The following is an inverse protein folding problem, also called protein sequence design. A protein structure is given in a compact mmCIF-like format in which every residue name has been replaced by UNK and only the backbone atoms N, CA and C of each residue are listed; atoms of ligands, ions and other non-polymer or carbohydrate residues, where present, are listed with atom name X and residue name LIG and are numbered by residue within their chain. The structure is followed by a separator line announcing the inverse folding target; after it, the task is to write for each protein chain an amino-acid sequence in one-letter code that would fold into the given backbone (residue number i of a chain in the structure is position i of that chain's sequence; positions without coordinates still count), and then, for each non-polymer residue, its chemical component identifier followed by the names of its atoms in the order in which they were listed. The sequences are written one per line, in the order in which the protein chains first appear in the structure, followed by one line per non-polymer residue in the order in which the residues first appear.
data_IF_926369525691
#
_entry.id   IF_926369525691
#
_cell.length_a   1.000
_cell.length_b   1.000
_cell.length_c   1.000
_cell.angle_alpha   90.00
_cell.angle_beta   90.00
_cell.angle_gamma   90.00
#
_symmetry.space_group_name_H-M   'P 1'
#
loop_
_entity.id
_entity.type
_entity.pdbx_description
1 polymer ?
#
# COMPACT_ATOMS: atom_id res chain seq x y z
N UNK A 1 12.27 -9.70 -11.33
CA UNK A 1 12.05 -9.17 -9.80
C UNK A 1 13.53 -9.48 -9.08
N UNK A 2 13.94 -8.82 -8.11
CA UNK A 2 14.89 -9.66 -7.07
C UNK A 2 14.19 -9.14 -5.61
N UNK A 3 13.45 -10.20 -5.00
CA UNK A 3 12.42 -9.67 -3.98
C UNK A 3 13.46 -9.71 -2.90
N UNK A 4 13.44 -9.26 -1.65
CA UNK A 4 13.88 -9.29 -0.69
C UNK A 4 12.57 -8.99 0.44
N UNK A 5 12.49 -10.46 1.63
CA UNK A 5 11.63 -10.25 2.41
C UNK A 5 11.95 -9.04 3.30
N UNK A 6 11.43 -8.22 3.71
CA UNK A 6 11.08 -7.08 4.67
C UNK A 6 10.20 -7.57 5.92
N UNK A 7 9.41 -7.69 5.67
CA UNK A 7 8.03 -8.22 6.43
C UNK A 7 7.02 -9.25 6.24
N UNK A 8 6.39 -10.23 6.85
CA UNK A 8 5.50 -11.04 6.71
C UNK A 8 4.52 -10.83 8.02
N UNK A 9 2.78 -10.71 8.14
CA UNK A 9 1.88 -10.42 8.59
C UNK A 9 0.77 -10.89 8.03
N UNK A 10 -0.41 -11.31 8.45
CA UNK A 10 -1.52 -12.09 8.27
C UNK A 10 -1.78 -11.34 7.53
N UNK A 11 -2.02 -12.22 6.30
CA UNK A 11 -2.82 -11.77 5.33
C UNK A 11 -2.31 -10.75 4.00
N UNK A 12 -0.42 -10.93 4.34
CA UNK A 12 0.42 -9.51 3.43
C UNK A 12 2.03 -10.46 3.43
N UNK A 13 2.35 -10.43 2.66
CA UNK A 13 3.81 -10.07 2.74
C UNK A 13 4.72 -9.17 1.91
N UNK A 14 5.10 -8.09 2.69
CA UNK A 14 6.24 -7.20 2.19
C UNK A 14 7.04 -7.25 1.82
N UNK A 15 7.54 -7.01 0.21
CA UNK A 15 9.21 -6.86 -0.23
C UNK A 15 9.50 -5.83 -1.18
N UNK A 16 10.84 -5.57 -0.63
CA UNK A 16 11.41 -4.61 -2.03
C UNK A 16 11.53 -5.82 -2.76
N UNK A 17 11.70 -5.12 -4.36
CA UNK A 17 12.44 -5.43 -4.95
C UNK A 17 13.48 -4.96 -5.65
N UNK A 18 14.67 -5.24 -5.31
CA UNK A 18 16.30 -4.30 -5.43
C UNK A 18 16.47 -4.24 -7.34
N UNK A 19 16.10 -4.71 -7.95
CA UNK A 19 16.11 -4.39 -9.28
C UNK A 19 15.31 -3.40 -10.08
N UNK A 20 13.97 -3.45 -9.30
CA UNK A 20 12.98 -2.56 -9.91
C UNK A 20 13.36 -0.75 -9.69
N UNK A 21 13.65 -1.07 -7.85
CA UNK A 21 13.53 -0.43 -6.67
C UNK A 21 11.50 0.50 -6.20
N UNK A 22 11.05 -1.11 -5.94
CA UNK A 22 9.95 -0.80 -5.79
C UNK A 22 9.56 -1.52 -4.42
N UNK A 23 8.67 -0.86 -3.41
CA UNK A 23 7.86 -2.20 -3.09
C UNK A 23 6.52 -2.86 -3.69
N UNK A 24 6.92 -4.37 -3.07
CA UNK A 24 5.53 -4.89 -3.91
C UNK A 24 5.19 -5.90 -2.53
N UNK A 25 3.56 -5.72 -2.61
CA UNK A 25 2.87 -6.03 -1.27
C UNK A 25 2.34 -6.99 -1.78
N UNK A 26 2.05 -7.87 -1.30
CA UNK A 26 1.34 -9.41 -2.21
C UNK A 26 0.78 -10.16 -0.76
N UNK A 27 -0.57 -9.74 -1.43
CA UNK A 27 -1.80 -9.86 -0.04
C UNK A 27 -2.59 -11.22 -0.67
N UNK A 28 -2.85 -11.72 0.36
CA UNK A 28 -3.48 -13.36 0.11
C UNK A 28 -4.70 -13.46 1.59
N UNK A 29 -5.74 -14.10 1.00
CA UNK A 29 -6.78 -14.78 2.04
C UNK A 29 -7.90 -13.82 2.02
N UNK A 30 -8.96 -14.10 3.26
CA UNK A 30 -9.95 -13.36 3.24
C UNK A 30 -9.19 -12.06 4.69
N UNK A 31 -9.24 -11.21 4.31
CA UNK A 31 -8.81 -9.91 4.35
C UNK A 31 -9.84 -9.37 5.84
N UNK A 32 -9.68 -9.32 6.51
CA UNK A 32 -10.27 -9.24 7.86
C UNK A 32 -9.75 -7.52 8.19
N UNK A 33 -10.71 -6.91 8.58
CA UNK A 33 -10.26 -5.32 9.01
C UNK A 33 -9.10 -5.17 10.15
N UNK A 34 -8.82 -5.99 11.38
CA UNK A 34 -7.53 -5.86 12.11
C UNK A 34 -6.27 -6.19 11.26
N UNK A 35 -6.43 -7.05 10.93
CA UNK A 35 -5.34 -7.50 9.86
C UNK A 35 -4.93 -6.48 9.11
N UNK A 36 -5.61 -6.16 8.41
CA UNK A 36 -5.23 -5.36 7.08
C UNK A 36 -4.69 -3.96 7.57
N UNK A 37 -5.20 -3.53 8.56
CA UNK A 37 -4.91 -2.17 9.41
C UNK A 37 -3.61 -2.23 10.26
N UNK A 38 -3.39 -3.57 10.83
CA UNK A 38 -2.02 -3.93 11.32
C UNK A 38 -0.95 -3.38 9.74
N UNK A 39 -1.54 -4.56 8.92
CA UNK A 39 -0.98 -4.59 7.84
C UNK A 39 -0.58 -3.30 7.41
N UNK A 40 -0.98 -2.42 6.77
CA UNK A 40 -1.21 -1.43 6.58
C UNK A 40 -0.55 -0.02 7.50
N UNK A 41 -0.02 -0.13 8.87
CA UNK A 41 0.83 0.40 9.27
C UNK A 41 2.15 -0.05 9.33
N UNK A 42 2.52 -0.99 8.96
CA UNK A 42 3.31 -1.70 9.19
C UNK A 42 4.47 -1.41 7.29
N UNK A 43 3.42 -1.43 6.43
CA UNK A 43 3.50 -0.84 5.36
C UNK A 43 4.16 0.91 5.02
N UNK A 44 3.39 1.28 5.64
CA UNK A 44 3.31 2.98 6.26
C UNK A 44 5.21 3.11 6.78
N UNK A 45 5.39 2.12 7.93
CA UNK A 45 6.61 2.12 8.44
C UNK A 45 7.64 1.88 7.53
N UNK A 46 8.11 1.39 6.72
CA UNK A 46 8.50 0.89 5.06
C UNK A 46 9.41 2.05 4.82
N UNK A 47 8.03 3.48 4.94
CA UNK A 47 8.32 5.12 3.69
C UNK A 47 9.15 5.54 4.73
N UNK A 48 9.58 5.26 6.33
CA UNK A 48 9.84 6.06 7.30
C UNK A 48 11.30 6.65 6.23
N UNK A 49 12.21 5.48 6.52
CA UNK A 49 14.05 5.54 6.28
C UNK A 49 14.26 5.93 5.37
N UNK A 50 13.20 5.66 3.52
CA UNK A 50 13.48 6.08 2.92
C UNK A 50 11.92 5.97 1.42
N UNK A 51 11.77 6.83 1.13
CA UNK A 51 10.25 7.04 -0.01
C UNK A 51 10.68 5.99 -1.34
N UNK A 52 9.61 5.28 -1.68
CA UNK A 52 9.01 4.32 -2.65
C UNK A 52 7.97 5.03 -3.45
N UNK A 53 8.62 5.64 -4.51
CA UNK A 53 7.65 6.28 -5.66
C UNK A 53 6.73 5.03 -6.50
N UNK A 54 7.67 3.69 -6.44
CA UNK A 54 6.58 2.71 -7.43
C UNK A 54 6.02 1.99 -6.18
N UNK A 55 4.98 1.20 -6.20
CA UNK A 55 4.55 0.19 -5.67
C UNK A 55 3.65 -0.85 -6.31
N UNK A 56 3.96 -2.01 -6.21
CA UNK A 56 3.23 -3.30 -7.13
C UNK A 56 2.18 -3.87 -5.90
N UNK A 57 0.79 -3.46 -6.01
CA UNK A 57 0.09 -4.10 -4.83
C UNK A 57 -0.18 -5.06 -5.35
N UNK A 58 -0.39 -6.61 -5.09
CA UNK A 58 -0.86 -7.21 -5.69
C UNK A 58 -2.11 -8.28 -4.78
N UNK A 59 -3.12 -8.60 -5.28
CA UNK A 59 -4.04 -9.14 -4.58
C UNK A 59 -4.62 -10.54 -5.14
N UNK A 60 -4.31 -11.07 -6.15
CA UNK A 60 -4.42 -12.40 -7.21
C UNK A 60 -5.23 -13.29 -5.90
N UNK A 61 -4.56 -13.27 -4.92
CA UNK A 61 -4.68 -14.56 -3.88
C UNK A 61 -5.79 -14.14 -2.61
N UNK A 62 -6.44 -12.71 -3.14
CA UNK A 62 -7.22 -12.40 -1.65
C UNK A 62 -8.45 -13.11 -2.29
N UNK A 63 -9.47 -13.82 -1.30
CA UNK A 63 -10.63 -14.51 -1.54
C UNK A 63 -11.75 -13.79 -1.02
N UNK A 64 -11.55 -12.79 0.16
CA UNK A 64 -12.11 -11.79 0.73
C UNK A 64 -12.13 -10.56 1.14
N UNK A 65 -12.79 -9.64 1.45
CA UNK A 65 -12.71 -8.19 1.90
C UNK A 65 -13.98 -7.89 2.08
N UNK A 66 -14.67 -6.94 3.22
CA UNK A 66 -15.26 -6.12 3.93
C UNK A 66 -15.16 -4.99 3.66
N UNK A 67 -16.33 -4.76 3.46
CA UNK A 67 -16.62 -2.89 3.01
C UNK A 67 -15.74 -1.62 3.96
N UNK A 68 -15.55 -2.17 4.78
CA UNK A 68 -14.95 -1.24 5.51
C UNK A 68 -13.20 -1.13 5.53
N UNK A 69 -12.80 -2.73 4.69
CA UNK A 69 -11.48 -2.59 4.55
C UNK A 69 -11.00 -1.78 3.32
N UNK A 70 -11.92 -1.89 2.51
CA UNK A 70 -12.16 -0.73 1.12
C UNK A 70 -11.80 0.56 1.87
N UNK A 71 -12.67 1.13 2.29
CA UNK A 71 -13.20 2.42 3.07
C UNK A 71 -11.89 2.77 3.30
N UNK A 72 -11.03 1.98 4.66
CA UNK A 72 -10.02 2.33 5.19
C UNK A 72 -8.55 2.21 4.89
N UNK A 73 -8.08 1.70 3.36
CA UNK A 73 -7.34 2.05 2.63
C UNK A 73 -7.27 3.31 1.63
N UNK A 74 -8.96 3.87 0.95
CA UNK A 74 -8.89 4.73 0.56
C UNK A 74 -9.03 5.87 1.32
N UNK A 75 -9.20 5.84 2.78
CA UNK A 75 -9.77 7.40 3.63
C UNK A 75 -8.13 7.18 4.12
N UNK A 76 -7.85 6.50 4.19
CA UNK A 76 -6.71 5.95 5.53
C UNK A 76 -4.78 6.10 5.09
N UNK A 77 -5.35 4.91 4.71
CA UNK A 77 -3.78 4.33 3.98
C UNK A 77 -3.03 4.72 2.45
N UNK A 78 -3.64 5.35 1.41
CA UNK A 78 -3.48 5.47 0.25
C UNK A 78 -2.61 7.31 0.32
N UNK A 79 -3.86 8.05 1.32
CA UNK A 79 -3.22 9.64 1.49
C UNK A 79 -1.70 9.23 1.96
N UNK A 80 -1.79 8.79 2.58
CA UNK A 80 -0.77 8.68 4.10
C UNK A 80 0.64 7.90 2.92
N UNK A 81 0.52 6.91 1.95
CA UNK A 81 1.45 6.46 1.10
C UNK A 81 2.17 7.93 0.45
N UNK A 82 0.95 8.29 -0.03
CA UNK A 82 0.97 9.70 -1.12
C UNK A 82 2.20 10.45 -0.53
N UNK A 83 2.16 10.83 0.69
CA UNK A 83 2.72 11.97 1.86
C UNK A 83 4.02 11.09 1.91
N UNK A 84 4.33 10.05 2.19
CA UNK A 84 5.42 9.22 1.92
C UNK A 84 5.85 9.10 0.93
N UNK A 85 5.73 9.29 -0.25
CA UNK A 85 6.17 9.67 -1.75
C UNK A 85 6.42 8.24 -2.71
N UNK A 86 4.79 8.08 -2.12
CA UNK A 86 4.47 6.99 -3.78
C UNK A 86 3.44 7.74 -4.35
N UNK A 87 3.82 7.86 -5.75
CA UNK A 87 3.51 8.15 -6.66
C UNK A 87 2.53 7.38 -7.66
N UNK A 88 3.12 6.84 -7.69
CA UNK A 88 2.72 5.18 -8.92
C UNK A 88 2.38 3.63 -8.27
N UNK A 89 0.90 3.33 -7.94
CA UNK A 89 0.55 1.84 -7.64
C UNK A 89 -0.19 1.34 -8.65
N UNK A 90 0.93 -0.16 -9.23
CA UNK A 90 0.10 -0.66 -10.38
C UNK A 90 -0.92 -1.97 -9.25
N UNK A 91 -1.69 -2.21 -9.55
CA UNK A 91 -3.06 -3.19 -8.62
C UNK A 91 -3.22 -4.02 -9.47
N UNK A 92 -2.82 -5.30 -9.21
CA UNK A 92 -3.37 -6.29 -9.72
C UNK A 92 -4.58 -7.03 -8.91
N UNK A 93 -6.15 -7.16 -9.76
CA UNK A 93 -6.87 -7.75 -8.95
C UNK A 93 -7.27 -8.77 -8.39
N UNK A 94 -8.12 -9.12 -7.27
CA UNK A 94 -8.74 -10.18 -7.02
C UNK A 94 -9.23 -11.22 -7.81
N UNK A 95 -8.75 -12.09 -8.23
CA UNK A 95 -9.95 -12.98 -8.72
C UNK A 95 -11.13 -13.31 -7.96
N UNK A 96 -11.35 -13.08 -6.74
CA UNK A 96 -12.89 -13.22 -6.25
C UNK A 96 -13.63 -11.61 -6.40
N UNK A 97 -14.77 -11.85 -6.43
CA UNK A 97 -15.75 -10.71 -6.23
C UNK A 97 -15.61 -10.28 -5.54
N UNK A 98 -15.60 -10.27 -3.92
CA UNK A 98 -15.26 -9.30 -3.04
C UNK A 98 -14.00 -8.49 -3.01
N UNK A 99 -12.88 -9.24 -3.58
CA UNK A 99 -11.81 -8.26 -3.41
C UNK A 99 -12.18 -7.61 -4.70
N UNK A 100 -12.19 -7.67 -5.62
CA UNK A 100 -12.76 -6.65 -6.79
C UNK A 100 -13.66 -5.50 -6.50
N UNK A 101 -14.16 -5.73 -5.67
CA UNK A 101 -14.89 -4.45 -5.11
C UNK A 101 -14.08 -3.74 -4.15
N UNK A 102 -13.13 -4.25 -3.34
CA UNK A 102 -11.74 -3.31 -2.94
C UNK A 102 -11.11 -2.68 -3.80
N UNK A 103 -10.35 -3.43 -4.39
CA UNK A 103 -9.46 -2.25 -6.01
C UNK A 103 -10.75 -1.38 -6.40
N UNK A 104 -12.02 -1.37 -6.91
CA UNK A 104 -12.86 -0.57 -7.18
C UNK A 104 -12.90 0.78 -6.34
N UNK A 105 -13.17 0.87 -5.01
CA UNK A 105 -13.39 1.66 -3.86
C UNK A 105 -12.03 2.12 -3.97
N UNK A 106 -11.21 1.80 -3.80
CA UNK A 106 -9.53 2.17 -3.87
C UNK A 106 -8.92 2.57 -4.57
N UNK A 107 -9.52 2.00 -5.89
CA UNK A 107 -9.31 3.20 -7.51
C UNK A 107 -9.65 4.93 -7.15
N UNK A 108 -11.01 4.38 -6.83
CA UNK A 108 -11.80 6.28 -6.32
C UNK A 108 -11.31 6.75 -5.56
N UNK A 109 -10.79 6.32 -4.55
CA UNK A 109 -9.77 7.29 -3.43
C UNK A 109 -9.34 7.90 -3.46
N UNK A 110 -9.43 9.44 -3.31
CA UNK A 110 -8.68 10.71 -3.55
C UNK A 110 -9.11 11.56 -1.66
N UNK A 111 -7.56 11.66 -1.83
CA UNK A 111 -6.01 11.90 -2.50
C UNK A 111 -5.30 10.74 -2.52
N UNK A 112 -4.40 10.19 -3.12
CA UNK A 112 -3.61 9.02 -2.97
C UNK A 112 -2.70 8.92 -4.52
N UNK A 113 -1.90 7.94 -4.79
CA UNK A 113 -0.93 7.60 -5.67
C UNK A 113 -1.92 7.51 -7.30
N UNK A 114 -1.00 7.41 -8.02
CA UNK A 114 -1.98 7.40 -9.29
C UNK A 114 -2.15 5.52 -9.74
N UNK A 115 -3.38 4.95 -9.33
CA UNK A 115 -3.72 3.98 -9.27
C UNK A 115 -4.23 3.46 -10.61
N UNK A 116 -3.33 2.33 -11.35
CA UNK A 116 -3.75 1.11 -12.43
C UNK A 116 -4.14 0.40 -12.10
N UNK A 117 -4.97 -0.76 -12.96
CA UNK A 117 -5.55 -1.73 -12.21
C UNK A 117 -4.71 -2.96 -13.43
N UNK A 118 -4.60 -3.93 -12.92
CA UNK A 118 -4.44 -4.77 -13.42
C UNK A 118 -4.64 -6.32 -13.58
N UNK A 119 -5.17 -7.82 -14.22
CA UNK A 119 -5.83 -8.78 -13.92
C UNK A 119 -4.59 -9.95 -13.42
N UNK A 120 -3.30 -9.22 -13.93
CA UNK A 120 -2.04 -10.05 -13.54
C UNK A 120 -0.76 -9.67 -13.45
N UNK A 121 0.11 -10.11 -12.55
CA UNK A 121 1.36 -9.54 -12.18
C UNK A 121 2.50 -9.21 -13.26
N UNK A 122 1.95 -9.93 -14.23
CA UNK A 122 2.92 -9.64 -15.32
C UNK A 122 2.70 -8.08 -16.54
N UNK A 123 1.14 -7.96 -16.23
CA UNK A 123 0.89 -6.77 -17.48
C UNK A 123 1.23 -5.32 -16.02
N UNK A 124 1.24 -5.91 -14.74
CA UNK A 124 1.44 -4.99 -13.56
C UNK A 124 2.99 -4.42 -13.57
N UNK A 125 3.84 -5.10 -13.83
CA UNK A 125 5.33 -4.92 -13.92
C UNK A 125 5.27 -4.32 -15.19
N UNK A 126 4.83 -4.70 -16.09
CA UNK A 126 5.68 -4.11 -17.12
C UNK A 126 4.45 -3.02 -17.41
N UNK A 127 3.85 -2.05 -17.41
CA UNK A 127 3.39 -1.44 -16.70
C UNK A 127 4.51 -0.20 -15.93
N UNK A 128 4.44 -0.79 -14.46
CA UNK A 128 5.44 -0.48 -13.84
C UNK A 128 6.72 0.30 -14.52
N UNK A 129 7.43 -0.52 -15.21
CA UNK A 129 8.94 -0.79 -16.11
C UNK A 129 8.94 0.57 -16.67
N UNK A 130 7.08 1.18 -17.60
CA UNK A 130 7.68 1.95 -18.46
C UNK A 130 7.10 3.08 -18.10
N UNK A 131 6.54 3.57 -16.50
CA UNK A 131 5.79 4.99 -15.71
C UNK A 131 7.63 5.22 -16.06
N UNK A 132 7.19 6.69 -16.06
CA UNK A 132 8.81 7.37 -16.43
C UNK A 132 9.50 7.50 -14.73
N UNK A 133 10.69 6.84 -14.58
CA UNK A 133 11.38 6.94 -13.47
C UNK A 133 11.84 8.64 -13.88
N UNK A 134 12.02 9.06 -14.07
CA UNK A 134 12.26 10.61 -14.43
C UNK A 134 11.51 11.49 -13.33
N UNK A 135 10.23 11.18 -13.45
CA UNK A 135 9.45 11.98 -12.16
C UNK A 135 10.00 11.87 -10.30
N UNK A 136 10.83 10.72 -10.22
CA UNK A 136 11.04 10.64 -9.32
C UNK A 136 12.89 10.71 -8.89
N UNK A 137 13.50 11.07 -9.72
CA UNK A 137 14.96 11.24 -9.94
C UNK A 137 15.35 12.92 -9.71
N UNK A 138 14.31 13.80 -10.32
CA UNK A 138 14.69 15.42 -10.51
C UNK A 138 13.49 16.30 -9.57
N UNK A 139 11.98 15.36 -9.36
CA UNK A 139 11.34 15.78 -8.86
C UNK A 139 10.68 15.67 -7.52
N UNK A 140 10.81 14.72 -6.76
CA UNK A 140 10.94 14.48 -5.50
C UNK A 140 11.89 15.49 -4.36
N UNK A 141 11.51 16.32 -4.09
CA UNK A 141 12.17 17.58 -2.94
C UNK A 141 12.58 16.88 -2.09
N UNK A 142 14.00 16.46 -1.53
CA UNK A 142 14.37 15.99 -1.07
C UNK A 142 13.44 16.32 0.51
N UNK A 143 13.16 15.11 1.29
CA UNK A 143 12.38 15.04 2.31
C UNK A 143 12.33 16.21 3.51
N UNK A 144 11.78 17.35 3.54
CA UNK A 144 12.27 18.39 4.62
C UNK A 144 12.43 17.51 6.17
N UNK A 145 12.65 17.98 6.44
CA UNK A 145 12.73 17.37 8.22
C UNK A 145 11.21 17.67 8.55
N UNK A 146 10.53 18.64 8.13
CA UNK A 146 8.91 19.39 8.20
C UNK A 146 8.20 17.85 7.63
N UNK A 147 8.68 17.15 6.91
CA UNK A 147 7.83 15.99 6.05
C UNK A 147 7.92 14.91 6.98
N UNK A 148 9.46 14.53 6.89
CA UNK A 148 9.53 13.81 8.34
C UNK A 148 8.73 13.58 9.26
N UNK A 149 9.06 14.57 10.01
CA UNK A 149 7.81 14.89 11.41
C UNK A 149 6.30 14.30 10.73
N UNK A 150 6.27 14.97 9.93
CA UNK A 150 4.47 14.86 9.55
C UNK A 150 4.71 12.82 9.32
N UNK A 151 4.88 12.57 8.61
CA UNK A 151 5.18 11.34 8.11
C UNK A 151 5.27 10.58 9.55
N UNK A 152 5.96 10.60 10.61
CA UNK A 152 6.24 10.13 11.87
C UNK A 152 4.51 10.07 12.74
N UNK A 153 4.39 11.45 12.75
CA UNK A 153 3.17 11.39 13.45
C UNK A 153 1.87 10.59 12.46
N UNK A 154 1.67 10.81 11.55
CA UNK A 154 0.88 10.11 10.54
C UNK A 154 1.12 8.53 11.00
N UNK A 155 2.24 7.98 11.11
CA UNK A 155 2.24 6.39 10.65
C UNK A 155 2.02 6.55 12.51
N UNK A 156 2.26 7.31 13.93
CA UNK A 156 2.05 6.99 15.07
C UNK A 156 0.45 7.29 14.89
N UNK A 157 -0.06 7.86 14.54
CA UNK A 157 -1.77 7.69 14.64
C UNK A 157 -2.34 6.79 14.02
N UNK A 158 -1.91 6.63 12.91
CA UNK A 158 -2.99 5.35 12.28
C UNK A 158 -2.50 4.12 13.20
N UNK A 159 -1.40 3.93 13.57
CA UNK A 159 -1.26 2.81 14.85
C UNK A 159 -1.92 3.08 16.13
N UNK A 160 -2.13 4.26 16.69
CA UNK A 160 -3.19 4.88 17.90
C UNK A 160 -4.67 4.83 17.47
N UNK A 161 -4.96 4.43 16.18
CA UNK A 161 -6.26 4.36 15.99
C UNK A 161 -6.58 2.64 16.10
N UNK A 162 -5.72 2.32 15.58
CA UNK A 162 -6.02 0.69 15.83
C UNK A 162 -6.32 0.11 16.80
N UNK A 163 -5.54 0.77 17.93
CA UNK A 163 -5.10 0.10 19.36
C UNK A 163 -6.57 0.43 19.99
N UNK A 164 -7.07 1.55 19.53
CA UNK A 164 -8.58 2.00 20.27
C UNK A 164 -9.95 1.61 19.48
N UNK A 165 -9.88 0.82 18.81
CA UNK A 165 -10.44 0.40 17.72
C UNK A 165 -11.12 -1.06 18.37
N UNK A 166 -10.01 -1.94 19.17
CA UNK A 166 -10.34 -3.18 19.89
C UNK A 166 -11.42 -3.13 20.94
N UNK A 167 -12.89 -3.96 20.83
CA UNK A 167 -13.59 -3.83 21.88
C UNK A 167 -12.96 -4.60 23.26
N UNK A 168 -12.68 -3.92 24.31
CA UNK A 168 -12.19 -4.81 25.66
C UNK A 168 -13.46 -5.67 25.92
N UNK A 169 -13.21 -6.90 25.47
CA UNK A 169 -14.21 -8.03 26.00
C UNK A 169 -14.02 -7.98 27.29
N UNK A 170 -14.99 -7.24 28.10
CA UNK A 170 -15.42 -7.95 29.42
C UNK A 170 -16.04 -9.13 29.19
#
# INVERSE_FOLDING_TARGET
MRLHLLERLLGVAVYYDSFNDWLFLDWEGDLAQPAVQTAGVAVARWYLPRPYAWVLNNNALVTGGHRHVARWFAQELLPHLALAGAAHAAWVNAGARPGRRVGQTVRNGRPGPAINCFPDVDGAMAWLTHVPRALAQGSTPPRTFGHQGQLERVVHELGGKIAGSVPVRR
#
